data_IF_817365478629
#
_entry.id   IF_817365478629
#
_cell.length_a   1.000
_cell.length_b   1.000
_cell.length_c   1.000
_cell.angle_alpha   90.00
_cell.angle_beta   90.00
_cell.angle_gamma   90.00
#
_symmetry.space_group_name_H-M   'P 1'
#
loop_
_entity.id
_entity.type
_entity.pdbx_description
1 polymer ?
#
# COMPACT_ATOMS: atom_id res chain seq x y z
N UNK A 1 -6.34 -0.33 7.90
CA UNK A 1 -5.53 0.67 6.79
C UNK A 1 -5.93 0.76 5.78
N UNK A 2 -5.75 1.92 5.30
CA UNK A 2 -6.66 2.22 4.24
C UNK A 2 -5.35 1.66 2.46
N UNK A 3 -6.13 0.97 1.40
CA UNK A 3 -5.07 0.40 0.58
C UNK A 3 -5.80 0.79 -0.77
N UNK A 4 -5.27 0.79 -1.98
CA UNK A 4 -5.52 0.51 -3.08
C UNK A 4 -5.54 -0.28 -4.12
N UNK A 5 -6.14 -0.62 -5.24
CA UNK A 5 -6.02 -1.38 -6.16
C UNK A 5 -5.44 -0.63 -7.36
N UNK A 6 -4.89 -0.64 -8.14
CA UNK A 6 -4.36 -0.60 -9.37
C UNK A 6 -4.99 -0.83 -10.41
N UNK A 7 -5.13 0.34 -11.49
CA UNK A 7 -6.11 -0.42 -12.44
C UNK A 7 -5.35 -1.17 -13.24
N UNK A 8 -6.20 -1.71 -14.23
CA UNK A 8 -5.58 -2.84 -15.08
C UNK A 8 -4.63 -2.40 -16.32
N UNK A 9 -5.13 -1.28 -16.78
CA UNK A 9 -4.25 -0.62 -18.19
C UNK A 9 -3.23 0.18 -18.06
N UNK A 10 -2.75 0.25 -16.55
CA UNK A 10 -1.33 1.06 -15.99
C UNK A 10 -0.11 0.15 -16.42
N UNK A 11 0.84 1.08 -17.00
CA UNK A 11 1.88 0.33 -17.51
C UNK A 11 3.10 -0.35 -16.16
N UNK A 12 3.17 0.28 -15.52
CA UNK A 12 3.44 0.17 -14.06
C UNK A 12 2.55 -0.73 -13.29
N UNK A 13 2.78 -1.68 -12.66
CA UNK A 13 1.97 -2.58 -11.63
C UNK A 13 0.56 -2.85 -11.76
N UNK A 14 0.00 -3.00 -12.92
CA UNK A 14 -1.42 -2.99 -12.97
C UNK A 14 -1.90 -4.34 -12.48
N UNK A 15 -3.17 -3.92 -11.68
CA UNK A 15 -3.94 -4.34 -10.71
C UNK A 15 -3.29 -4.84 -9.38
N UNK A 16 -2.11 -4.11 -9.05
CA UNK A 16 -1.75 -4.29 -7.58
C UNK A 16 -2.42 -3.52 -6.82
N UNK A 17 -2.20 -4.18 -5.55
CA UNK A 17 -2.55 -3.55 -4.61
C UNK A 17 -1.49 -2.62 -3.93
N UNK A 18 -1.90 -1.22 -3.38
CA UNK A 18 -0.56 -0.59 -3.01
C UNK A 18 -1.12 0.55 -1.80
N UNK A 19 -0.47 1.09 -1.03
CA UNK A 19 -0.28 2.23 -0.43
C UNK A 19 -0.66 3.00 -1.30
N UNK A 20 -1.59 4.48 -0.70
CA UNK A 20 -1.54 5.79 -1.90
C UNK A 20 0.06 6.34 -1.58
N UNK A 21 0.25 6.41 -2.45
CA UNK A 21 1.50 7.05 -3.41
C UNK A 21 2.64 6.91 -4.42
N UNK A 22 3.92 7.64 -4.53
CA UNK A 22 3.94 7.33 -6.02
C UNK A 22 5.38 8.20 -5.68
N UNK A 23 5.80 8.69 -7.16
CA UNK A 23 7.41 8.71 -7.33
C UNK A 23 7.18 10.93 -6.39
N UNK A 24 8.58 10.88 -6.29
CA UNK A 24 9.02 12.45 -5.91
C UNK A 24 9.33 13.05 -6.63
N UNK A 25 8.52 14.46 -6.91
CA UNK A 25 8.64 15.66 -7.92
C UNK A 25 9.90 16.32 -7.13
N UNK A 26 10.55 17.25 -8.38
CA UNK A 26 11.65 18.30 -7.99
C UNK A 26 10.67 19.38 -6.99
N UNK A 27 9.79 19.60 -6.87
CA UNK A 27 8.95 20.63 -6.06
C UNK A 27 8.47 19.78 -4.88
N UNK A 28 8.25 18.90 -4.47
CA UNK A 28 8.37 18.25 -3.06
C UNK A 28 9.47 18.23 -2.10
N UNK A 29 9.27 18.89 -1.03
CA UNK A 29 9.88 19.27 0.66
C UNK A 29 10.39 17.89 0.57
N UNK A 30 9.65 17.12 1.07
CA UNK A 30 10.36 15.45 1.01
C UNK A 30 9.49 14.57 0.92
N UNK A 31 9.78 13.29 1.34
CA UNK A 31 8.90 12.71 0.98
C UNK A 31 7.47 12.52 1.84
N UNK A 32 7.36 12.94 2.66
CA UNK A 32 6.06 13.47 3.60
C UNK A 32 5.28 14.20 2.62
N UNK A 33 5.48 15.33 2.14
CA UNK A 33 5.23 15.78 1.23
C UNK A 33 4.92 14.70 -0.07
N UNK A 34 5.57 14.24 -0.35
CA UNK A 34 5.08 13.61 -2.01
C UNK A 34 4.11 12.36 -1.14
N UNK A 35 3.88 12.10 -0.31
CA UNK A 35 3.30 10.73 -0.08
C UNK A 35 1.58 11.23 0.21
N UNK A 36 1.65 13.01 1.04
CA UNK A 36 0.51 13.55 1.21
C UNK A 36 0.16 14.23 -0.34
N UNK A 37 0.40 14.37 -1.37
CA UNK A 37 0.38 15.12 -2.48
C UNK A 37 -0.18 13.82 -3.08
N UNK A 38 0.46 12.60 -3.21
CA UNK A 38 0.13 11.66 -3.80
C UNK A 38 -0.93 11.07 -3.50
N UNK A 39 -1.52 10.97 -1.98
CA UNK A 39 -2.70 10.58 -1.75
C UNK A 39 -4.07 11.55 -1.76
N UNK A 40 -3.58 13.14 -2.23
CA UNK A 40 -4.57 13.57 -2.61
C UNK A 40 -5.34 13.26 -4.09
N UNK A 41 -4.36 13.17 -4.52
CA UNK A 41 -4.45 13.09 -6.43
C UNK A 41 -5.06 12.10 -6.86
N UNK A 42 -4.55 10.54 -5.91
CA UNK A 42 -5.08 9.35 -6.31
C UNK A 42 -6.34 8.64 -5.59
N UNK A 43 -6.49 9.63 -4.43
CA UNK A 43 -8.50 9.32 -3.71
C UNK A 43 -8.34 10.50 -3.06
N UNK A 44 -7.97 11.55 -3.22
CA UNK A 44 -8.96 12.86 -3.17
C UNK A 44 -8.45 12.80 -1.61
N UNK A 45 -7.41 12.27 -0.65
CA UNK A 45 -7.61 12.67 0.79
C UNK A 45 -6.52 13.92 0.75
N UNK A 46 -7.13 15.02 1.41
CA UNK A 46 -6.86 16.28 1.50
C UNK A 46 -5.96 15.96 3.17
N UNK A 47 -5.02 17.02 2.98
CA UNK A 47 -3.71 16.63 3.83
C UNK A 47 -4.44 17.12 5.37
N UNK A 48 -5.35 17.60 5.53
CA UNK A 48 -6.18 18.44 6.50
C UNK A 48 -6.58 17.11 7.37
N UNK A 49 -7.03 16.17 6.77
CA UNK A 49 -7.26 14.41 7.22
C UNK A 49 -5.94 13.76 7.70
N UNK A 50 -5.12 14.37 7.49
CA UNK A 50 -3.85 12.98 8.07
C UNK A 50 -2.72 13.92 8.98
N UNK A 51 -3.05 12.91 10.42
CA UNK A 51 -2.34 13.25 11.49
C UNK A 51 -0.70 12.57 11.06
N UNK A 52 0.10 13.17 10.23
CA UNK A 52 1.55 12.07 10.00
C UNK A 52 1.82 11.98 11.17
N UNK A 53 2.37 10.65 11.61
CA UNK A 53 3.27 10.05 12.64
C UNK A 53 4.76 10.21 12.34
N UNK A 54 5.20 9.70 11.12
CA UNK A 54 6.59 9.65 10.90
C UNK A 54 6.79 8.87 9.41
N UNK A 55 7.97 8.79 9.63
CA UNK A 55 8.74 7.41 8.58
C UNK A 55 9.25 6.65 9.07
N UNK A 56 9.15 4.77 8.23
CA UNK A 56 9.90 3.86 8.40
C UNK A 56 11.08 3.84 7.78
N UNK A 57 12.08 3.53 8.31
CA UNK A 57 13.14 2.45 7.12
C UNK A 57 12.64 2.77 5.98
N UNK A 58 13.42 3.15 4.95
CA UNK A 58 13.53 2.70 3.55
C UNK A 58 13.22 1.89 3.23
N UNK A 59 12.17 1.35 2.21
CA UNK A 59 12.48 -0.23 1.48
C UNK A 59 12.90 -0.07 -0.34
N UNK A 60 13.49 -1.21 -0.65
CA UNK A 60 13.90 -0.86 -1.98
C UNK A 60 13.22 -2.32 -2.49
N UNK A 61 12.83 -1.59 -3.77
CA UNK A 61 11.82 -2.86 -4.64
C UNK A 61 12.09 -3.90 -5.09
N UNK A 62 12.32 -5.02 -5.50
CA UNK A 62 12.93 -6.06 -6.78
C UNK A 62 13.05 -5.33 -8.13
N UNK A 63 12.63 -4.22 -8.19
CA UNK A 63 12.53 -3.24 -9.43
C UNK A 63 13.49 -2.24 -9.14
N UNK A 64 14.04 -2.20 -7.94
CA UNK A 64 15.24 -0.96 -8.08
C UNK A 64 14.14 0.54 -7.47
N UNK A 65 13.42 0.86 -7.54
CA UNK A 65 12.88 1.73 -6.27
C UNK A 65 13.09 1.84 -5.60
N UNK A 66 13.13 2.99 -4.66
CA UNK A 66 13.64 3.34 -2.99
C UNK A 66 12.43 3.74 -2.52
N UNK A 67 11.64 3.43 -1.66
CA UNK A 67 9.91 3.45 -1.12
C UNK A 67 10.47 4.20 0.23
N UNK A 68 10.06 5.18 0.78
CA UNK A 68 9.68 5.43 2.03
C UNK A 68 8.25 5.63 2.19
N UNK A 69 8.32 4.36 3.48
CA UNK A 69 6.62 4.37 4.22
C UNK A 69 6.98 5.45 4.85
N UNK A 70 5.70 5.96 4.75
CA UNK A 70 4.69 7.15 5.19
C UNK A 70 3.93 6.79 6.72
N UNK A 71 3.57 7.21 7.60
CA UNK A 71 2.62 6.46 8.54
C UNK A 71 2.07 7.73 9.18
N UNK A 72 0.54 7.51 9.22
CA UNK A 72 -0.49 8.77 9.62
C UNK A 72 -1.43 7.77 9.85
N UNK A 73 -2.64 8.73 10.60
CA UNK A 73 -3.93 8.46 11.35
C UNK A 73 -4.45 9.32 9.91
N UNK A 74 -5.37 8.56 9.61
CA UNK A 74 -6.51 9.50 8.58
C UNK A 74 -7.72 9.48 9.17
N UNK A 75 -8.51 10.93 9.54
CA UNK A 75 -9.76 10.77 9.53
C UNK A 75 -10.67 10.63 8.83
N UNK A 76 -11.35 9.82 9.83
CA UNK A 76 -12.77 8.84 8.88
C UNK A 76 -14.07 9.92 8.36
N UNK A 77 -13.92 11.21 8.79
CA UNK A 77 -14.78 12.60 7.88
C UNK A 77 -14.38 12.68 6.95
N UNK A 78 -13.10 12.13 6.18
CA UNK A 78 -13.21 12.51 4.46
C UNK A 78 -13.41 11.50 3.95
N UNK A 79 -13.99 12.00 2.18
CA UNK A 79 -14.51 11.39 1.45
C UNK A 79 -13.20 10.82 0.26
N UNK A 80 -14.07 9.86 0.41
CA UNK A 80 -12.62 9.25 -0.85
C UNK A 80 -13.57 9.76 -2.33
N UNK A 81 -12.38 9.98 -2.88
CA UNK A 81 -12.73 10.84 -4.71
C UNK A 81 -11.43 10.25 -5.37
N UNK A 82 -11.47 8.81 -5.43
CA UNK A 82 -10.53 8.02 -6.65
C UNK A 82 -10.27 8.48 -8.19
N UNK A 83 -9.15 8.50 -8.50
CA UNK A 83 -8.74 8.85 -10.02
C UNK A 83 -9.19 7.68 -10.43
N UNK A 84 -10.56 7.44 -11.32
CA UNK A 84 -10.55 5.78 -12.01
C UNK A 84 -9.84 5.94 -13.21
N UNK A 85 -8.67 6.83 -13.20
CA UNK A 85 -8.04 6.20 -14.25
C UNK A 85 -6.70 5.33 -13.41
N UNK A 86 -6.21 6.07 -12.63
CA UNK A 86 -5.18 5.31 -11.88
C UNK A 86 -6.01 4.23 -10.57
N UNK A 87 -7.16 4.18 -10.23
CA UNK A 87 -7.26 3.39 -8.69
C UNK A 87 -8.24 3.02 -9.27
N UNK A 88 -8.69 1.18 -9.50
CA UNK A 88 -9.65 0.60 -9.80
C UNK A 88 -10.57 0.46 -8.05
N UNK A 89 -10.11 0.41 -6.99
CA UNK A 89 -10.70 0.20 -5.52
C UNK A 89 -9.99 1.01 -4.83
N UNK A 90 -10.72 1.76 -3.43
CA UNK A 90 -10.25 1.94 -2.39
C UNK A 90 -10.78 1.29 -1.49
N UNK A 91 -9.66 0.19 -0.54
CA UNK A 91 -10.42 -0.76 0.54
C UNK A 91 -10.14 -0.27 1.70
N UNK A 92 -10.52 -0.78 3.16
CA UNK A 92 -9.60 -1.11 4.18
C UNK A 92 -9.92 -2.61 4.90
N UNK A 93 -8.75 -2.26 5.29
CA UNK A 93 -7.92 -3.93 6.02
C UNK A 93 -8.12 -3.53 7.56
N UNK A 94 -8.08 -4.34 8.32
CA UNK A 94 -8.24 -4.25 9.79
C UNK A 94 -6.70 -4.23 9.94
N UNK A 95 -6.31 -3.11 11.21
CA UNK A 95 -5.16 -3.03 11.31
C UNK A 95 -4.62 -4.61 11.79
N UNK A 96 -5.11 -5.19 13.00
CA UNK A 96 -5.06 -6.56 13.73
C UNK A 96 -4.86 -7.46 12.84
N UNK A 97 -6.10 -7.73 11.44
CA UNK A 97 -5.23 -8.65 10.77
C UNK A 97 -3.91 -8.53 9.98
N UNK A 98 -3.90 -7.05 9.70
CA UNK A 98 -2.46 -7.18 8.97
C UNK A 98 -1.20 -7.39 9.79
N UNK A 99 -1.21 -6.56 10.90
CA UNK A 99 -0.17 -7.30 12.31
C UNK A 99 -0.03 -8.81 12.86
N UNK A 100 -0.95 -9.38 12.50
CA UNK A 100 -1.07 -11.00 12.93
C UNK A 100 0.19 -11.79 12.05
N UNK A 101 0.99 -11.73 12.53
CA UNK A 101 2.33 -12.62 11.56
C UNK A 101 1.64 -14.27 10.98
N UNK A 102 0.56 -14.33 11.54
CA UNK A 102 0.10 -15.83 11.20
C UNK A 102 -0.71 -15.85 9.59
N UNK A 103 -0.85 -14.74 9.53
CA UNK A 103 -1.75 -14.15 7.95
C UNK A 103 -0.36 -13.71 6.93
N UNK A 104 0.67 -13.37 7.69
CA UNK A 104 1.83 -13.56 6.71
C UNK A 104 2.41 -14.34 6.04
N UNK A 105 2.17 -14.76 4.61
CA UNK A 105 2.95 -16.81 4.14
C UNK A 105 3.90 -16.11 3.07
N UNK A 106 4.81 -17.24 3.52
CA UNK A 106 6.12 -16.87 2.21
C UNK A 106 5.86 -18.08 1.19
N UNK A 107 6.07 -17.58 0.22
CA UNK A 107 6.28 -18.00 -1.11
C UNK A 107 7.60 -18.16 -1.90
N UNK A 108 7.92 -18.92 -3.03
CA UNK A 108 9.36 -19.69 -3.41
C UNK A 108 8.84 -19.93 -4.72
N UNK A 109 9.37 -19.46 -5.64
CA UNK A 109 9.08 -19.76 -7.08
C UNK A 109 10.31 -19.55 -7.96
N UNK A 110 10.87 -20.48 -8.67
CA UNK A 110 11.37 -20.42 -9.61
C UNK A 110 11.76 -19.94 -10.91
N UNK A 111 12.27 -18.83 -11.17
CA UNK A 111 12.42 -18.50 -12.18
C UNK A 111 13.69 -18.47 -12.67
N UNK A 112 13.71 -18.57 -14.28
CA UNK A 112 15.58 -18.76 -15.17
C UNK A 112 16.08 -19.41 -14.08
N UNK A 113 15.86 -20.90 -13.47
CA UNK A 113 17.07 -21.20 -12.46
C UNK A 113 17.06 -20.59 -11.06
N UNK A 114 16.41 -19.21 -11.19
CA UNK A 114 16.72 -18.90 -9.58
C UNK A 114 15.44 -18.97 -8.41
N UNK A 115 15.80 -18.93 -7.53
CA UNK A 115 14.94 -18.99 -6.25
C UNK A 115 14.59 -17.69 -5.55
N UNK A 116 12.92 -17.07 -6.02
CA UNK A 116 12.87 -15.78 -5.65
C UNK A 116 11.79 -15.94 -4.76
N UNK A 117 12.00 -15.24 -3.59
CA UNK A 117 10.73 -15.36 -2.60
C UNK A 117 9.87 -14.15 -2.28
N UNK A 118 8.87 -14.21 -1.89
CA UNK A 118 7.90 -13.28 -1.53
C UNK A 118 7.09 -13.39 -0.87
N UNK A 119 6.68 -12.08 -0.09
CA UNK A 119 5.34 -12.66 0.95
C UNK A 119 3.98 -11.81 0.33
N UNK A 120 3.12 -12.55 0.98
CA UNK A 120 1.58 -11.97 1.17
C UNK A 120 0.54 -12.25 2.02
N UNK A 121 -0.11 -11.29 2.03
CA UNK A 121 -1.45 -11.11 3.09
C UNK A 121 -2.26 -11.11 2.61
N UNK A 122 -2.98 -12.46 2.14
CA UNK A 122 -4.44 -12.40 1.52
C UNK A 122 -5.27 -11.77 2.15
N UNK A 123 -6.16 -10.87 2.07
CA UNK A 123 -7.64 -10.45 2.88
C UNK A 123 -9.00 -11.27 1.99
N UNK A 124 -9.69 -11.75 2.60
CA UNK A 124 -10.80 -11.79 2.28
C UNK A 124 -12.19 -11.01 3.15
N UNK A 125 -12.34 -10.02 2.50
CA UNK A 125 -13.16 -8.98 2.52
C UNK A 125 -14.32 -8.57 1.66
N UNK A 126 -15.24 -7.55 1.58
CA UNK A 126 -15.98 -7.15 0.58
C UNK A 126 -15.98 -5.85 -0.58
N UNK A 127 -16.02 -6.34 -1.72
CA UNK A 127 -15.84 -5.21 -2.14
C UNK A 127 -17.01 -4.25 -2.04
N UNK A 128 -17.07 -2.93 -3.27
CA UNK A 128 -17.69 -1.38 -2.80
C UNK A 128 -19.29 -2.08 -3.32
N UNK A 129 -19.76 -2.92 -3.61
CA UNK A 129 -21.26 -3.36 -3.92
C UNK A 129 -21.45 -4.80 -3.18
N UNK A 130 -20.67 -4.97 -2.28
CA UNK A 130 -21.10 -5.83 -1.02
C UNK A 130 -20.85 -7.15 -1.47
N UNK A 131 -20.17 -7.67 -2.17
CA UNK A 131 -19.84 -8.69 -2.90
C UNK A 131 -18.39 -9.59 -1.87
N UNK A 132 -18.23 -11.00 -1.69
CA UNK A 132 -17.23 -11.26 -1.45
C UNK A 132 -16.12 -10.97 -2.21
N UNK A 133 -15.11 -10.62 -1.36
CA UNK A 133 -13.77 -10.24 -2.76
C UNK A 133 -12.42 -10.87 -2.00
N UNK A 134 -11.75 -11.45 -2.59
CA UNK A 134 -10.09 -11.98 -1.62
C UNK A 134 -9.15 -10.57 -2.54
N UNK A 135 -8.76 -10.41 -1.78
CA UNK A 135 -7.40 -9.24 -2.21
C UNK A 135 -6.35 -9.68 -1.63
N UNK A 136 -5.73 -10.04 -2.89
CA UNK A 136 -4.08 -10.60 -2.63
C UNK A 136 -3.22 -9.70 -2.41
N UNK A 137 -2.47 -9.27 -1.30
CA UNK A 137 -1.72 -8.17 -1.01
C UNK A 137 -0.52 -9.25 -0.78
N UNK A 138 0.71 -8.32 -1.74
CA UNK A 138 2.03 -9.36 -1.66
C UNK A 138 3.03 -8.54 -2.74
N UNK A 139 3.83 -9.16 -2.42
CA UNK A 139 5.54 -8.30 -2.90
C UNK A 139 5.50 -7.24 -2.15
N UNK A 140 6.42 -5.88 -3.04
CA UNK A 140 6.49 -5.00 -1.77
C UNK A 140 5.65 -4.28 -0.70
N UNK A 141 4.25 -4.09 -0.96
CA UNK A 141 3.02 -4.00 -0.11
C UNK A 141 3.01 -4.50 1.07
N UNK A 142 3.11 -6.22 0.81
CA UNK A 142 3.06 -7.23 2.15
C UNK A 142 4.45 -6.97 2.73
N UNK A 143 5.75 -7.06 1.87
CA UNK A 143 7.48 -6.65 2.94
C UNK A 143 7.04 -5.46 3.74
N UNK A 144 6.60 -4.46 3.19
CA UNK A 144 6.57 -2.91 3.85
C UNK A 144 5.22 -3.34 5.17
N UNK A 145 4.07 -3.98 5.14
CA UNK A 145 3.79 -4.35 6.14
C UNK A 145 4.15 -5.15 7.34
N UNK A 146 4.98 -6.31 6.86
CA UNK A 146 5.88 -6.97 7.29
C UNK A 146 7.13 -6.48 8.12
N UNK A 147 7.51 -5.56 7.54
CA UNK A 147 8.48 -4.22 8.58
C UNK A 147 7.72 -3.56 9.54
N UNK A 148 6.63 -3.09 9.01
CA UNK A 148 5.45 -2.02 10.41
C UNK A 148 5.37 -2.95 11.53
N UNK A 149 5.14 -4.48 10.81
CA UNK A 149 4.71 -5.18 12.42
C UNK A 149 6.09 -5.44 12.70
N UNK A 150 7.32 -5.73 12.49
CA UNK A 150 8.48 -5.81 13.09
C UNK A 150 8.81 -4.69 14.18
N UNK A 151 8.84 -3.87 13.51
CA UNK A 151 8.78 -2.39 14.45
C UNK A 151 7.71 -1.74 15.32
N UNK A 152 6.84 -2.84 15.14
CA UNK A 152 5.61 -2.50 16.17
C UNK A 152 6.20 -3.52 17.38
N UNK A 153 6.91 -4.32 16.95
CA UNK A 153 6.91 -5.43 18.45
C UNK A 153 8.39 -5.72 19.00
N UNK A 154 9.16 -4.39 18.25
CA UNK A 154 10.51 -4.85 18.89
C UNK A 154 10.64 -4.05 20.10
#
# INVERSE_FOLDING_TARGET
MLLTQRTDHLTDHPGQISFPGGRAEDFDADAIATALREAHEEIGLETRFVDVLGELPTYTTGTGFIVTPVVGFVDPGFTVNADPFEVAEVFEVPLSFLMNPANHRRHAVELNGVRREFLSIPWEGVDAQGEPRRYFIWGATAAMLRNLYRFLVA
#
